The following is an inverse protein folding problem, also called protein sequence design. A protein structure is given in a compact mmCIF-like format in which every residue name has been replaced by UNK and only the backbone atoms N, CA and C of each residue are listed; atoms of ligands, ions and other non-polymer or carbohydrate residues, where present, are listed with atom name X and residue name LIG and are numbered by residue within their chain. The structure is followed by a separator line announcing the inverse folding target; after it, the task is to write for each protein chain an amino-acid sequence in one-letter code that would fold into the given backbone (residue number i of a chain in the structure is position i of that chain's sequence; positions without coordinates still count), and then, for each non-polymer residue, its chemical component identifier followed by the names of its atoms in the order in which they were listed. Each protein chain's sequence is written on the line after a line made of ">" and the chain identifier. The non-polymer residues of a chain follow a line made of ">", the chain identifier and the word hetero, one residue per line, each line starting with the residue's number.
data_IF_334652480225
#
_entry.id   IF_334652480225
#
_cell.length_a   1.000
_cell.length_b   1.000
_cell.length_c   1.000
_cell.angle_alpha   90.00
_cell.angle_beta   90.00
_cell.angle_gamma   90.00
#
_symmetry.space_group_name_H-M   'P 1'
#
loop_
_entity.id
_entity.type
_entity.pdbx_description
1 polymer ?
#
# COMPACT_ATOMS: atom_id res chain seq x y z
N UNK A 1 34.98 9.17 -70.82
CA UNK A 1 35.42 10.08 -69.91
C UNK A 1 35.17 9.62 -68.64
N UNK A 2 36.05 9.32 -67.78
CA UNK A 2 35.73 8.87 -66.41
C UNK A 2 34.53 9.44 -65.33
N UNK A 3 33.51 8.86 -65.26
CA UNK A 3 32.98 9.82 -64.21
C UNK A 3 33.73 10.09 -62.78
N UNK A 4 33.43 11.21 -62.50
CA UNK A 4 34.22 11.55 -61.13
C UNK A 4 33.88 11.19 -60.10
N UNK A 5 34.53 10.36 -59.40
CA UNK A 5 34.30 10.17 -57.76
C UNK A 5 33.49 10.84 -57.04
N UNK A 6 33.05 12.41 -56.87
CA UNK A 6 32.43 12.82 -56.22
C UNK A 6 30.84 12.81 -57.18
N UNK A 7 30.70 12.63 -57.93
CA UNK A 7 28.92 12.61 -58.55
C UNK A 7 28.79 11.11 -58.16
N UNK A 8 29.20 10.12 -58.26
CA UNK A 8 29.14 8.87 -57.87
C UNK A 8 28.57 8.50 -56.20
N UNK A 9 29.35 9.43 -55.45
CA UNK A 9 28.98 10.16 -53.91
C UNK A 9 28.28 10.30 -53.62
N UNK A 10 27.36 11.70 -54.52
CA UNK A 10 26.25 12.53 -54.27
C UNK A 10 25.16 11.64 -54.82
N UNK A 11 25.41 10.79 -56.20
CA UNK A 11 23.97 9.81 -55.99
C UNK A 11 24.19 9.07 -55.28
N UNK A 12 24.67 8.31 -54.48
CA UNK A 12 25.03 7.33 -53.86
C UNK A 12 24.15 7.72 -52.10
N UNK A 13 24.57 9.05 -51.74
CA UNK A 13 23.89 10.28 -50.59
C UNK A 13 22.53 10.29 -51.07
N UNK A 14 21.88 10.95 -52.19
CA UNK A 14 20.68 11.03 -52.47
C UNK A 14 19.89 9.59 -52.47
N UNK A 15 20.40 8.33 -52.84
CA UNK A 15 19.69 7.47 -52.91
C UNK A 15 19.77 7.05 -51.54
N UNK A 16 20.31 7.11 -50.69
CA UNK A 16 20.42 6.92 -48.88
C UNK A 16 19.06 7.71 -48.57
N UNK A 17 18.49 9.32 -48.57
CA UNK A 17 17.99 10.02 -48.29
C UNK A 17 16.57 9.41 -47.77
N UNK A 18 15.96 8.86 -48.89
CA UNK A 18 14.66 7.95 -48.45
C UNK A 18 14.70 6.86 -47.76
N UNK A 19 15.97 5.79 -47.48
CA UNK A 19 15.67 5.06 -46.59
C UNK A 19 15.75 5.93 -45.27
N UNK A 20 16.49 6.26 -45.12
CA UNK A 20 16.60 7.25 -44.09
C UNK A 20 15.38 8.08 -43.51
N UNK A 21 14.35 8.50 -44.48
CA UNK A 21 13.56 9.12 -44.09
C UNK A 21 12.29 8.05 -43.49
N UNK A 22 12.52 6.82 -43.97
CA UNK A 22 11.12 5.81 -43.98
C UNK A 22 11.94 5.19 -42.63
N UNK A 23 13.17 5.41 -42.56
CA UNK A 23 13.78 4.43 -40.92
C UNK A 23 13.43 5.65 -40.01
N UNK A 24 13.30 6.73 -40.10
CA UNK A 24 12.94 7.58 -39.08
C UNK A 24 11.13 7.74 -39.44
N UNK A 25 10.50 7.67 -39.94
CA UNK A 25 9.05 7.60 -39.85
C UNK A 25 8.89 5.96 -39.08
N UNK A 26 9.45 4.66 -39.08
CA UNK A 26 9.33 3.73 -38.92
C UNK A 26 9.77 4.13 -37.47
N UNK A 27 10.82 4.42 -36.84
CA UNK A 27 11.16 4.72 -35.67
C UNK A 27 10.29 5.85 -34.82
N UNK A 28 10.08 6.53 -35.42
CA UNK A 28 8.95 7.47 -34.58
C UNK A 28 7.65 6.20 -34.18
N UNK A 29 6.67 5.81 -35.39
CA UNK A 29 5.95 4.83 -35.30
C UNK A 29 6.11 3.50 -34.61
N UNK A 30 7.12 3.13 -34.26
CA UNK A 30 8.29 2.48 -32.80
C UNK A 30 7.51 2.81 -31.33
N UNK A 31 8.20 4.49 -31.84
CA UNK A 31 8.13 5.00 -29.84
C UNK A 31 6.84 5.46 -29.67
N UNK A 32 5.73 5.96 -30.76
CA UNK A 32 4.14 6.48 -29.99
C UNK A 32 3.66 4.66 -29.92
N UNK A 33 4.09 3.52 -30.27
CA UNK A 33 3.47 1.87 -30.16
C UNK A 33 4.10 2.30 -29.05
N UNK A 34 5.20 1.64 -28.26
CA UNK A 34 6.08 1.57 -26.76
C UNK A 34 5.22 2.66 -26.34
N UNK A 35 4.80 3.84 -26.58
CA UNK A 35 4.24 4.58 -25.77
C UNK A 35 2.99 3.85 -25.01
N UNK A 36 2.62 3.39 -26.26
CA UNK A 36 0.91 3.62 -25.75
C UNK A 36 0.55 1.63 -25.37
N UNK A 37 2.11 1.11 -25.62
CA UNK A 37 2.28 -0.57 -24.72
C UNK A 37 2.44 0.07 -23.05
N UNK A 38 3.54 1.26 -23.09
CA UNK A 38 3.09 1.09 -21.94
C UNK A 38 2.03 2.09 -20.51
N UNK A 39 1.46 2.91 -21.51
CA UNK A 39 0.02 3.63 -21.02
C UNK A 39 -1.07 1.97 -20.62
N UNK A 40 -0.41 1.18 -21.67
CA UNK A 40 -2.14 -0.14 -21.91
C UNK A 40 -1.28 -0.96 -20.36
N UNK A 41 -0.17 -1.43 -20.14
CA UNK A 41 0.75 -1.96 -19.05
C UNK A 41 0.01 -1.34 -17.73
N UNK A 42 0.61 0.21 -17.26
CA UNK A 42 -0.29 1.01 -16.44
C UNK A 42 -1.63 0.65 -15.74
N UNK A 43 -2.47 0.60 -16.76
CA UNK A 43 -3.96 0.38 -16.70
C UNK A 43 -3.94 -1.15 -16.42
N UNK A 44 -2.78 -2.50 -16.49
CA UNK A 44 -2.97 -3.88 -16.15
C UNK A 44 -3.05 -3.30 -15.42
N UNK A 45 -1.80 -2.76 -14.65
CA UNK A 45 -1.52 -2.73 -13.09
C UNK A 45 -2.38 -2.31 -12.28
N UNK A 46 -3.14 -0.84 -12.75
CA UNK A 46 -3.95 -0.34 -11.97
C UNK A 46 -5.27 -1.62 -12.04
N UNK A 47 -5.46 -1.91 -12.69
CA UNK A 47 -6.42 -3.36 -13.14
C UNK A 47 -6.07 -4.66 -11.49
N UNK A 48 -5.01 -5.06 -11.80
CA UNK A 48 -4.48 -5.70 -11.01
C UNK A 48 -4.65 -5.68 -9.71
N UNK A 49 -4.39 -4.38 -9.32
CA UNK A 49 -4.71 -4.00 -7.86
C UNK A 49 -5.82 -3.51 -7.30
N UNK A 50 -6.82 -3.49 -8.34
CA UNK A 50 -8.22 -3.51 -8.27
C UNK A 50 -8.98 -4.93 -7.78
N UNK A 51 -8.74 -5.76 -8.90
CA UNK A 51 -8.86 -7.26 -8.47
C UNK A 51 -8.48 -7.60 -7.42
N UNK A 52 -7.15 -7.37 -6.33
CA UNK A 52 -6.77 -8.08 -5.53
C UNK A 52 -7.61 -7.52 -4.38
N UNK A 53 -7.94 -5.93 -4.84
CA UNK A 53 -8.10 -5.36 -3.52
C UNK A 53 -9.85 -5.96 -2.99
N UNK A 54 -10.42 -6.00 -4.71
CA UNK A 54 -12.00 -6.52 -4.30
C UNK A 54 -11.88 -8.12 -3.74
N UNK A 55 -11.04 -8.65 -4.39
CA UNK A 55 -10.64 -10.48 -3.85
C UNK A 55 -10.50 -10.35 -2.42
N UNK A 56 -9.53 -9.35 -2.06
CA UNK A 56 -9.52 -9.38 -0.65
C UNK A 56 -10.40 -9.02 0.62
N UNK A 57 -11.46 -7.84 -0.44
CA UNK A 57 -12.58 -7.88 0.52
C UNK A 57 -13.58 -8.62 0.42
N UNK A 58 -14.04 -9.35 -0.74
CA UNK A 58 -14.74 -10.50 -0.47
C UNK A 58 -14.28 -11.58 -0.17
N UNK A 59 -13.07 -11.97 0.25
CA UNK A 59 -12.46 -13.48 0.99
C UNK A 59 -12.68 -12.67 2.27
N UNK A 60 -12.47 -11.19 3.55
CA UNK A 60 -13.00 -11.19 4.21
C UNK A 60 -14.17 -11.25 4.61
N UNK A 61 -15.16 -10.54 3.70
CA UNK A 61 -16.73 -10.97 4.09
C UNK A 61 -17.22 -12.33 4.32
N UNK A 62 -16.46 -13.44 2.93
CA UNK A 62 -16.39 -14.51 3.41
C UNK A 62 -16.27 -15.49 5.11
N UNK A 63 -14.81 -15.28 4.77
CA UNK A 63 -14.65 -15.35 6.17
C UNK A 63 -15.45 -14.97 7.55
N UNK A 64 -16.24 -13.73 7.34
CA UNK A 64 -17.34 -13.65 8.80
C UNK A 64 -18.04 -13.78 8.31
N UNK A 65 -18.79 -15.03 7.33
CA UNK A 65 -20.33 -15.16 7.14
C UNK A 65 -19.81 -17.26 7.59
N UNK A 66 -18.44 -17.66 7.48
CA UNK A 66 -18.30 -18.29 7.77
C UNK A 66 -17.70 -18.95 9.29
N UNK A 67 -17.78 -18.09 10.06
CA UNK A 67 -17.88 -18.21 11.35
C UNK A 67 -17.16 -19.15 12.69
N UNK A 68 -16.31 -19.45 12.54
CA UNK A 68 -15.30 -20.55 12.73
C UNK A 68 -15.05 -19.31 14.20
N UNK A 69 -13.85 -20.11 15.00
CA UNK A 69 -13.09 -19.55 16.22
C UNK A 69 -12.07 -19.48 15.15
N UNK A 70 -11.45 -18.22 14.88
CA UNK A 70 -9.95 -18.23 13.83
C UNK A 70 -9.15 -18.08 15.14
N UNK A 71 -7.94 -18.73 14.90
CA UNK A 71 -6.85 -18.73 15.47
C UNK A 71 -6.08 -17.16 15.26
N UNK A 72 -5.40 -16.64 16.43
CA UNK A 72 -4.79 -15.49 16.07
C UNK A 72 -3.31 -15.67 16.17
N UNK A 73 -2.34 -15.40 15.63
CA UNK A 73 -1.27 -15.63 14.83
C UNK A 73 -0.17 -14.37 14.73
N UNK A 74 0.03 -14.11 16.16
CA UNK A 74 0.82 -13.20 16.47
C UNK A 74 2.16 -12.79 15.32
N UNK A 75 2.79 -12.08 14.68
CA UNK A 75 4.03 -12.03 13.84
C UNK A 75 4.86 -11.66 14.34
N UNK A 76 4.96 -10.21 14.93
CA UNK A 76 6.06 -9.55 15.56
C UNK A 76 5.69 -8.25 16.08
N UNK A 77 6.27 -7.53 16.83
CA UNK A 77 6.03 -6.09 16.84
C UNK A 77 6.62 -5.37 15.93
N UNK A 78 5.84 -4.17 16.33
CA UNK A 78 6.21 -2.94 15.21
C UNK A 78 5.54 -1.30 15.82
N UNK A 79 5.87 -0.94 15.07
CA UNK A 79 5.24 0.63 15.46
C UNK A 79 5.29 0.88 14.29
N UNK A 80 4.09 2.02 14.47
CA UNK A 80 3.06 2.74 12.95
C UNK A 80 3.93 3.79 12.52
N UNK A 81 4.43 4.41 11.59
CA UNK A 81 4.98 5.66 11.41
C UNK A 81 4.02 5.81 9.65
N UNK A 82 3.62 7.20 10.14
CA UNK A 82 2.67 8.03 9.37
C UNK A 82 4.19 8.45 7.95
N UNK A 83 3.88 8.29 7.19
CA UNK A 83 5.06 8.18 6.17
C UNK A 83 4.88 10.67 6.26
N UNK A 84 3.75 10.63 5.89
CA UNK A 84 3.65 12.72 5.42
C UNK A 84 4.20 13.31 6.38
N UNK A 85 3.84 12.75 7.43
CA UNK A 85 4.69 13.46 9.13
C UNK A 85 5.59 12.94 9.90
N UNK A 86 5.73 11.62 9.24
CA UNK A 86 7.08 11.39 9.94
C UNK A 86 6.79 10.88 11.60
N UNK A 87 5.21 11.26 11.79
CA UNK A 87 4.94 10.62 13.49
C UNK A 87 4.82 9.23 13.74
N UNK A 88 4.72 8.72 14.41
CA UNK A 88 4.17 7.13 15.29
C UNK A 88 2.80 7.50 15.78
N UNK A 89 1.97 6.35 15.84
CA UNK A 89 0.95 6.25 15.92
C UNK A 89 1.27 5.87 18.03
N UNK A 90 0.28 6.54 18.23
CA UNK A 90 0.23 6.49 19.89
C UNK A 90 -0.70 6.04 20.22
N UNK A 91 -0.96 5.27 21.22
CA UNK A 91 -2.61 4.84 21.88
C UNK A 91 -2.52 6.09 23.10
N UNK A 92 -3.43 6.98 22.86
CA UNK A 92 -3.39 7.78 23.97
C UNK A 92 -4.63 7.39 24.62
N UNK A 93 -4.57 6.36 25.77
CA UNK A 93 -6.18 6.20 26.33
C UNK A 93 -6.85 5.41 25.78
N UNK A 94 -6.91 5.09 24.62
CA UNK A 94 -7.95 4.43 23.83
C UNK A 94 -7.87 5.20 22.69
N UNK A 95 -7.44 6.48 22.06
CA UNK A 95 -7.15 6.83 21.34
C UNK A 95 -6.19 7.16 20.53
N UNK A 96 -6.11 6.62 19.38
CA UNK A 96 -5.09 6.20 18.48
C UNK A 96 -4.62 7.59 17.31
N UNK A 97 -3.43 8.69 17.85
CA UNK A 97 -3.05 10.08 17.62
C UNK A 97 -1.69 9.70 17.02
N UNK A 98 -1.72 10.06 15.97
CA UNK A 98 0.19 10.34 15.51
C UNK A 98 0.75 11.80 15.84
N UNK A 99 1.03 11.92 17.25
CA UNK A 99 1.75 12.20 18.05
C UNK A 99 2.86 12.37 18.50
N UNK A 100 3.78 11.13 18.16
CA UNK A 100 5.31 10.93 18.59
C UNK A 100 6.20 10.95 17.79
N UNK A 101 7.20 11.98 18.14
CA UNK A 101 8.25 12.02 17.06
C UNK A 101 9.43 10.82 16.75
N UNK A 102 9.32 10.17 17.88
CA UNK A 102 10.62 8.99 18.27
C UNK A 102 9.15 7.99 18.87
N UNK A 103 9.76 6.66 18.64
CA UNK A 103 9.06 5.59 19.35
C UNK A 103 8.63 5.48 21.10
N UNK A 104 7.81 5.93 21.30
CA UNK A 104 7.30 6.22 22.95
C UNK A 104 6.74 5.03 23.30
N UNK A 105 6.48 4.70 24.43
CA UNK A 105 5.12 4.42 25.55
C UNK A 105 4.30 4.44 24.21
N UNK A 106 3.37 3.37 24.22
CA UNK A 106 2.15 3.62 23.72
C UNK A 106 2.38 3.88 21.88
N UNK A 107 3.72 3.55 21.69
CA UNK A 107 3.64 3.09 19.77
C UNK A 107 4.21 1.77 19.45
N UNK A 108 3.79 1.12 20.54
CA UNK A 108 4.24 -0.59 20.40
C UNK A 108 2.56 -1.43 20.16
N UNK A 109 2.91 -1.69 19.23
CA UNK A 109 1.64 -2.71 18.85
C UNK A 109 2.23 -4.07 18.53
N UNK A 110 1.61 -5.34 18.67
CA UNK A 110 1.29 -6.79 18.30
C UNK A 110 0.81 -6.64 16.80
N UNK A 111 1.18 -7.18 16.19
CA UNK A 111 1.14 -7.29 14.63
C UNK A 111 0.85 -8.57 14.90
N UNK A 112 -0.36 -9.18 14.03
CA UNK A 112 -1.48 -10.30 14.23
C UNK A 112 -1.84 -10.51 12.94
N UNK A 113 -2.14 -11.82 12.28
CA UNK A 113 -3.11 -12.54 11.15
C UNK A 113 -3.69 -13.51 11.93
N UNK A 114 -5.19 -13.61 10.99
CA UNK A 114 -5.89 -14.00 11.51
C UNK A 114 -6.10 -15.67 10.45
N UNK A 115 -6.32 -17.15 10.87
CA UNK A 115 -6.22 -18.28 10.41
C UNK A 115 -5.14 -18.54 9.50
N UNK A 116 -5.17 -18.89 8.27
CA UNK A 116 -4.24 -19.14 7.14
C UNK A 116 -3.55 -17.97 7.24
N UNK A 117 -3.79 -16.94 7.10
CA UNK A 117 -3.42 -15.65 7.60
C UNK A 117 -1.71 -15.20 6.04
N UNK A 118 -2.95 -14.87 5.11
CA UNK A 118 -2.07 -14.55 3.98
C UNK A 118 -2.41 -12.42 3.81
N UNK A 119 -3.32 -12.13 4.27
CA UNK A 119 -3.59 -10.95 3.60
C UNK A 119 -4.55 -9.75 4.38
N UNK A 120 -5.10 -10.30 6.06
CA UNK A 120 -5.61 -9.79 6.92
C UNK A 120 -4.79 -9.22 8.11
N UNK A 121 -4.96 -8.61 8.58
CA UNK A 121 -3.67 -7.98 10.05
C UNK A 121 -4.69 -7.24 10.79
N UNK A 122 -3.84 -7.75 11.86
CA UNK A 122 -4.95 -6.43 12.98
C UNK A 122 -3.28 -6.50 13.77
N UNK A 123 -3.61 -5.10 15.15
CA UNK A 123 -3.01 -4.29 15.83
C UNK A 123 -3.25 -4.55 16.86
N UNK A 124 -2.54 -4.84 18.25
CA UNK A 124 -2.66 -5.18 19.29
C UNK A 124 -1.42 -4.27 20.10
N UNK A 125 -2.58 -3.16 20.97
CA UNK A 125 -1.81 -1.91 21.84
C UNK A 125 -0.78 -2.99 22.76
N UNK A 126 0.33 -2.82 22.80
CA UNK A 126 1.57 -2.94 24.19
C UNK A 126 1.09 -3.04 25.50
N UNK A 127 0.56 -1.48 25.36
CA UNK A 127 0.66 -0.89 26.49
C UNK A 127 -0.90 -1.33 26.95
N UNK A 128 -1.82 -1.62 26.20
CA UNK A 128 -3.09 -1.41 27.22
C UNK A 128 -3.81 -3.14 26.91
N UNK A 129 -3.41 -4.19 25.55
CA UNK A 129 -3.53 -5.10 25.68
C UNK A 129 -4.85 -4.92 24.59
N UNK A 130 -5.57 -3.69 24.15
CA UNK A 130 -6.93 -4.05 23.49
C UNK A 130 -5.82 -3.93 21.97
N UNK A 131 -7.33 -3.85 21.01
CA UNK A 131 -6.86 -4.10 19.34
C UNK A 131 -7.55 -2.71 18.89
N UNK A 132 -6.72 -2.45 17.93
CA UNK A 132 -6.74 -1.64 17.24
C UNK A 132 -8.15 -1.78 16.17
N UNK A 133 -9.13 -0.84 16.18
CA UNK A 133 -10.21 -1.02 15.56
C UNK A 133 -10.87 -0.02 14.61
N UNK A 134 -11.86 0.00 14.32
CA UNK A 134 -12.98 0.95 14.16
C UNK A 134 -13.96 1.00 14.97
N UNK A 135 -15.01 1.94 15.20
CA UNK A 135 -16.15 2.43 15.48
C UNK A 135 -17.29 2.03 14.80
N UNK A 136 -18.74 2.18 15.25
CA UNK A 136 -19.68 2.37 14.08
C UNK A 136 -19.58 3.14 13.79
N UNK A 137 -19.04 4.58 14.34
CA UNK A 137 -18.93 5.57 13.48
C UNK A 137 -17.94 6.08 12.79
N UNK A 138 -16.74 5.43 12.23
CA UNK A 138 -15.81 5.32 11.21
C UNK A 138 -14.61 5.98 11.90
N UNK A 139 -14.91 5.91 13.51
CA UNK A 139 -12.82 6.60 14.16
C UNK A 139 -12.60 5.42 14.22
N UNK A 140 -10.96 5.61 14.09
CA UNK A 140 -10.05 4.68 14.64
C UNK A 140 -10.29 4.52 16.36
N UNK A 141 -9.98 3.54 17.25
CA UNK A 141 -9.56 3.15 18.55
C UNK A 141 -9.06 2.65 19.27
N UNK A 142 -8.78 2.18 19.66
CA UNK A 142 -7.85 1.03 20.67
C UNK A 142 -8.26 0.45 21.77
N UNK A 143 -10.02 0.14 21.63
CA UNK A 143 -11.06 -0.64 22.59
C UNK A 143 -10.78 -1.72 22.03
N UNK A 144 -10.98 -2.76 21.50
CA UNK A 144 -11.24 -4.05 21.71
C UNK A 144 -11.02 -4.65 22.21
N UNK A 145 -11.94 -5.45 22.67
CA UNK A 145 -11.68 -5.88 23.84
C UNK A 145 -11.05 -7.77 23.66
N UNK A 146 -12.11 -7.87 21.86
CA UNK A 146 -11.97 -9.93 21.49
C UNK A 146 -12.00 -9.35 20.07
N UNK A 147 -11.68 -10.40 19.39
CA UNK A 147 -11.73 -10.09 18.05
C UNK A 147 -12.79 -10.05 16.80
N UNK A 148 -13.26 -9.00 16.60
CA UNK A 148 -14.31 -8.87 15.99
C UNK A 148 -13.40 -8.54 14.12
N UNK A 149 -14.96 -8.24 13.39
CA UNK A 149 -13.63 -7.97 12.01
C UNK A 149 -13.74 -6.28 12.17
N UNK A 150 -14.09 -5.47 13.15
CA UNK A 150 -13.83 -4.16 13.06
C UNK A 150 -12.20 -3.81 13.32
N UNK A 151 -11.78 -4.92 13.81
CA UNK A 151 -10.22 -4.74 14.20
C UNK A 151 -9.13 -5.73 12.97
N UNK A 152 -9.25 -5.45 11.67
CA UNK A 152 -9.00 -5.88 10.78
C UNK A 152 -8.83 -5.28 9.66
N UNK A 153 -7.23 -5.15 9.23
CA UNK A 153 -6.92 -3.81 8.08
C UNK A 153 -6.20 -5.33 6.93
N UNK A 154 -6.52 -4.37 5.75
CA UNK A 154 -5.64 -5.27 4.97
C UNK A 154 -3.97 -4.14 4.70
N UNK A 155 -3.05 -4.67 4.66
CA UNK A 155 -1.61 -4.28 4.18
C UNK A 155 -1.31 -4.89 3.18
N UNK A 156 -0.71 -3.61 2.34
CA UNK A 156 0.58 -4.14 1.10
C UNK A 156 1.69 -5.12 1.97
N UNK A 157 2.16 -6.15 2.47
CA UNK A 157 2.82 -6.66 3.38
C UNK A 157 4.31 -6.63 2.04
N UNK A 158 5.53 -5.73 2.35
CA UNK A 158 6.77 -6.21 1.16
C UNK A 158 6.38 -4.73 0.40
N UNK A 159 5.85 -3.84 0.65
CA UNK A 159 6.04 -2.43 0.40
C UNK A 159 6.65 -1.38 1.17
N UNK A 160 7.33 -0.85 0.95
CA UNK A 160 7.87 0.46 1.74
C UNK A 160 6.90 1.27 2.44
N UNK A 161 5.48 1.69 2.05
CA UNK A 161 4.48 2.01 2.74
C UNK A 161 3.38 1.40 2.17
N UNK A 162 2.12 1.61 3.25
CA UNK A 162 1.13 0.64 2.96
C UNK A 162 0.10 1.72 3.04
N UNK A 163 -1.10 1.91 2.83
CA UNK A 163 -2.24 2.23 3.29
C UNK A 163 -3.27 1.29 3.84
N UNK A 164 -3.87 1.71 5.12
CA UNK A 164 -4.53 0.91 5.96
C UNK A 164 -6.14 0.86 5.35
N UNK A 165 -6.43 -0.31 5.04
CA UNK A 165 -7.56 -0.95 4.88
C UNK A 165 -8.74 -1.33 5.65
N UNK A 166 -9.56 -0.53 6.82
CA UNK A 166 -10.53 -1.53 7.24
C UNK A 166 -11.90 -2.37 6.27
N UNK A 167 -11.77 -3.24 6.36
CA UNK A 167 -13.14 -4.29 5.88
C UNK A 167 -14.29 -4.01 6.99
N UNK A 168 -14.47 -3.27 8.18
CA UNK A 168 -15.85 -3.68 8.61
C UNK A 168 -16.18 -2.05 8.71
N UNK A 169 -15.70 -1.35 8.11
CA UNK A 169 -16.00 0.27 8.33
C UNK A 169 -17.09 -0.34 6.70
N UNK A 170 -17.97 1.00 7.10
CA UNK A 170 -19.15 1.54 5.89
C UNK A 170 -20.03 0.43 5.84
N UNK A 171 -20.51 0.01 6.49
CA UNK A 171 -21.88 -1.34 6.56
C UNK A 171 -21.15 -2.72 5.74
N UNK A 172 -19.60 -2.69 5.41
CA UNK A 172 -19.16 -3.46 4.34
C UNK A 172 -18.75 -3.45 3.20
N UNK A 173 -18.65 -1.98 3.21
CA UNK A 173 -18.09 -1.28 1.86
C UNK A 173 -16.51 -1.09 2.20
N UNK A 174 -16.25 -1.55 3.37
CA UNK A 174 -14.79 -1.32 4.04
C UNK A 174 -14.45 0.69 3.66
N UNK A 175 -12.94 0.89 4.70
CA UNK A 175 -12.72 2.03 4.45
C UNK A 175 -11.16 2.33 4.33
N UNK A 176 -10.73 3.24 3.81
CA UNK A 176 -9.46 3.70 3.81
C UNK A 176 -9.04 4.38 5.43
N UNK A 177 -7.84 4.57 5.84
CA UNK A 177 -7.41 5.28 7.07
C UNK A 177 -6.85 6.54 6.54
N UNK A 178 -7.40 7.66 6.79
CA UNK A 178 -7.18 8.99 6.67
C UNK A 178 -6.69 9.26 7.97
N UNK A 179 -5.61 10.94 7.67
CA UNK A 179 -5.63 11.79 8.52
C UNK A 179 -5.92 12.90 8.54
N UNK A 180 -6.65 13.01 9.77
CA UNK A 180 -7.08 14.82 10.46
C UNK A 180 -6.27 15.23 10.34
N UNK A 181 -6.81 16.69 10.15
CA UNK A 181 -6.19 17.89 11.14
C UNK A 181 -5.64 17.38 12.39
N UNK A 182 -4.72 17.79 13.04
CA UNK A 182 -4.34 17.87 14.47
C UNK A 182 -3.51 16.52 14.75
N UNK A 183 -3.28 15.60 14.34
CA UNK A 183 -2.90 13.99 14.26
C UNK A 183 -3.96 13.42 14.82
N UNK A 184 -4.81 13.08 14.76
CA UNK A 184 -6.09 12.53 14.55
C UNK A 184 -6.62 11.45 13.80
N UNK A 185 -7.35 10.36 13.68
CA UNK A 185 -7.21 9.84 12.15
C UNK A 185 -9.18 9.32 12.08
N UNK A 186 -8.99 8.73 10.69
CA UNK A 186 -10.38 8.87 10.51
C UNK A 186 -10.38 7.34 9.58
N UNK A 187 -11.74 7.00 9.21
CA UNK A 187 -11.61 6.13 7.72
C UNK A 187 -12.87 7.10 7.03
N UNK A 188 -12.29 6.70 5.58
CA UNK A 188 -12.78 7.16 4.64
C UNK A 188 -13.45 5.88 3.66
N UNK A 189 -15.01 6.06 2.81
CA UNK A 189 -15.82 4.97 2.35
C UNK A 189 -14.24 4.36 1.31
N UNK A 190 -14.29 3.18 1.18
CA UNK A 190 -13.48 2.07 0.84
C UNK A 190 -13.64 2.41 -0.89
N UNK A 191 -13.58 3.01 -1.75
CA UNK A 191 -13.89 3.26 -2.83
C UNK A 191 -12.63 3.34 -3.84
N UNK A 192 -12.35 3.13 -5.17
CA UNK A 192 -11.09 3.95 -5.34
C UNK A 192 -10.29 5.07 -5.68
N UNK A 193 -11.44 5.95 -5.67
CA UNK A 193 -11.10 7.47 -5.80
C UNK A 193 -10.90 8.21 -4.33
N UNK A 194 -11.28 7.43 -3.40
CA UNK A 194 -11.21 8.12 -1.85
C UNK A 194 -9.30 7.24 -2.02
N UNK A 195 -8.94 6.40 -2.01
CA UNK A 195 -7.71 5.63 -1.72
C UNK A 195 -6.53 6.78 -2.14
N UNK A 196 -6.55 7.41 -3.01
CA UNK A 196 -5.74 8.88 -2.54
C UNK A 196 -5.91 9.83 -1.78
N UNK A 197 -7.02 9.75 -1.09
CA UNK A 197 -7.19 10.94 0.54
C UNK A 197 -6.73 9.82 1.36
N UNK A 198 -6.22 8.62 1.21
CA UNK A 198 -6.16 7.89 2.22
C UNK A 198 -4.44 8.16 3.06
N UNK A 199 -3.68 7.93 3.97
CA UNK A 199 -2.71 7.91 4.73
C UNK A 199 -2.05 6.96 4.81
N UNK A 200 -0.92 7.16 4.24
CA UNK A 200 0.12 6.25 3.66
C UNK A 200 1.23 5.68 5.44
N UNK A 201 1.64 4.56 5.47
CA UNK A 201 2.23 4.37 6.65
C UNK A 201 3.20 3.09 6.47
N UNK A 202 4.66 3.45 7.13
CA UNK A 202 5.40 2.55 7.19
C UNK A 202 5.04 1.53 8.25
N UNK A 203 4.97 0.49 8.16
CA UNK A 203 5.05 -0.29 9.79
C UNK A 203 6.63 -0.79 9.66
N UNK A 204 7.70 -0.54 10.75
CA UNK A 204 8.64 -0.70 11.40
C UNK A 204 8.50 -1.86 12.21
N UNK A 205 9.67 -2.70 11.86
CA UNK A 205 9.36 -4.35 12.59
C UNK A 205 10.43 -3.79 13.89
N UNK A 206 9.87 -3.70 15.64
CA UNK A 206 11.17 -4.05 16.46
C UNK A 206 11.75 -4.75 16.87
N UNK A 207 11.05 -6.18 16.30
CA UNK A 207 12.28 -6.89 16.76
C UNK A 207 13.44 -7.55 15.94
N UNK A 208 13.11 -7.42 14.65
CA UNK A 208 14.25 -7.11 13.40
C UNK A 208 15.15 -6.39 14.17
N UNK A 209 15.16 -5.13 14.22
CA UNK A 209 15.60 -3.83 14.96
C UNK A 209 16.29 -4.32 16.15
N UNK A 210 15.58 -4.97 17.09
CA UNK A 210 16.46 -5.50 18.54
C UNK A 210 17.20 -6.04 18.21
N UNK A 211 16.79 -7.33 17.00
CA UNK A 211 18.35 -8.38 16.93
C UNK A 211 19.19 -8.07 16.48
N UNK A 212 19.22 -7.44 15.36
CA UNK A 212 20.48 -6.57 14.69
C UNK A 212 21.04 -6.08 15.70
N UNK A 213 20.57 -4.88 16.59
CA UNK A 213 21.67 -4.33 18.08
C UNK A 213 21.91 -5.44 18.19
N UNK A 214 21.66 -6.48 19.11
CA UNK A 214 22.30 -7.54 19.86
C UNK A 214 23.70 -8.04 19.06
N UNK A 215 23.20 -8.32 17.61
CA UNK A 215 23.96 -8.55 16.81
C UNK A 215 25.39 -8.21 16.81
N UNK A 216 25.21 -6.80 17.11
CA UNK A 216 26.67 -5.71 16.88
C UNK A 216 27.44 -5.36 18.41
N UNK A 217 27.12 -6.56 19.30
CA UNK A 217 27.74 -6.78 20.74
C UNK A 217 28.51 -7.97 20.92
#
# INVERSE_FOLDING_TARGET
>A
MPRTKLEAQEEFLQALEPQLSELKEVSLALGSALEAQNHHLDRIDTKIDRVKDDMTQVSAQARRVAAGKMHVNYRFRCAIQCINTGKFLQDVNGEPMLSADVVLDGCSFRAYTLGDGTDTWGFQSEKTSLFLGVNRFGYLKVKGSDFHSYEQFALDVGKAKTALFCYASFFGLGGWVTQLGNGKLNVIRGTPENKASAAFFKVVNLDAIADALKSER
#
